data_IF_607577027391
#
_entry.id   IF_607577027391
#
_cell.length_a   1.000
_cell.length_b   1.000
_cell.length_c   1.000
_cell.angle_alpha   90.00
_cell.angle_beta   90.00
_cell.angle_gamma   90.00
#
_symmetry.space_group_name_H-M   'P 1'
#
loop_
_entity.id
_entity.type
_entity.pdbx_description
1 polymer ?
#
# COMPACT_ATOMS: atom_id res chain seq x y z
N UNK A 1 12.66 18.65 24.71
CA UNK A 1 11.34 18.36 25.06
C UNK A 1 10.31 19.76 24.57
N UNK A 2 9.82 18.98 23.65
CA UNK A 2 8.71 19.23 22.68
C UNK A 2 7.54 17.90 22.82
N UNK A 3 7.26 17.54 23.66
CA UNK A 3 6.60 15.94 23.62
C UNK A 3 5.38 16.61 24.52
N UNK A 4 4.75 17.77 24.48
CA UNK A 4 4.04 18.26 24.75
C UNK A 4 2.79 18.85 24.24
N UNK A 5 3.11 19.37 22.64
CA UNK A 5 1.97 19.98 21.93
C UNK A 5 0.99 18.94 21.37
N UNK A 6 -0.20 18.62 21.89
CA UNK A 6 -1.28 18.23 21.07
C UNK A 6 -1.31 18.22 19.98
N UNK A 7 -1.29 17.13 18.86
CA UNK A 7 -1.59 17.39 17.58
C UNK A 7 -3.00 17.31 17.19
N UNK A 8 -3.78 16.97 17.98
CA UNK A 8 -5.25 17.43 17.59
C UNK A 8 -6.04 18.90 18.22
N UNK A 9 -4.80 19.87 18.68
CA UNK A 9 -5.08 21.30 19.47
C UNK A 9 -5.63 21.86 18.39
N UNK A 10 -6.65 22.46 17.98
CA UNK A 10 -7.03 23.35 16.67
C UNK A 10 -6.51 24.87 17.43
N UNK A 11 -5.27 25.56 16.43
CA UNK A 11 -4.84 26.56 16.43
C UNK A 11 -5.30 27.49 15.17
N UNK A 12 -5.66 29.00 15.26
CA UNK A 12 -5.91 29.91 14.57
C UNK A 12 -4.87 29.99 12.89
N UNK A 13 -5.51 30.09 12.15
CA UNK A 13 -4.63 30.89 11.08
C UNK A 13 -3.90 32.43 11.02
N UNK A 14 -2.40 32.07 10.40
CA UNK A 14 -2.59 33.85 10.29
C UNK A 14 -3.16 34.66 9.17
N UNK A 15 -3.34 34.00 8.11
CA UNK A 15 -4.00 34.52 7.17
C UNK A 15 -5.67 35.36 7.43
N UNK A 16 -6.17 34.57 8.14
CA UNK A 16 -7.45 34.33 8.44
C UNK A 16 -7.82 33.96 9.57
N UNK A 17 -8.42 34.69 11.01
CA UNK A 17 -8.70 34.39 11.99
C UNK A 17 -10.52 33.66 12.39
N UNK A 18 -10.91 33.51 11.27
CA UNK A 18 -12.24 32.57 11.34
C UNK A 18 -11.77 31.21 11.18
N UNK A 19 -10.30 30.91 10.72
CA UNK A 19 -9.51 29.81 10.42
C UNK A 19 -9.17 28.51 11.90
N UNK A 20 -9.85 27.97 12.23
CA UNK A 20 -9.09 27.02 13.59
C UNK A 20 -8.90 25.66 12.26
N UNK A 21 -7.59 25.70 12.86
CA UNK A 21 -7.43 24.18 12.54
C UNK A 21 -6.27 23.30 13.35
N UNK A 22 -6.41 21.79 12.94
CA UNK A 22 -5.43 21.48 13.76
C UNK A 22 -4.00 20.97 13.54
N UNK A 23 -3.71 21.56 14.79
CA UNK A 23 -1.80 21.80 14.50
C UNK A 23 -1.46 20.85 13.53
N UNK A 24 -1.67 19.51 13.16
CA UNK A 24 -1.12 18.28 12.39
C UNK A 24 -1.77 18.66 10.86
N UNK A 25 -2.47 19.45 10.57
CA UNK A 25 -3.36 20.18 9.47
C UNK A 25 -2.52 21.58 8.64
N UNK A 26 -2.02 21.96 9.77
CA UNK A 26 -1.44 23.24 9.89
C UNK A 26 -0.95 23.61 8.25
N UNK A 27 0.20 23.48 7.91
CA UNK A 27 1.34 23.74 6.99
C UNK A 27 0.04 23.35 5.54
N UNK A 28 -0.45 22.01 5.44
CA UNK A 28 -1.19 21.94 4.07
C UNK A 28 -2.16 23.18 4.24
N UNK A 29 -2.82 23.35 5.11
CA UNK A 29 -3.82 24.83 4.96
C UNK A 29 -3.06 25.85 4.94
N UNK A 30 -1.62 26.44 5.42
CA UNK A 30 -1.02 27.45 4.58
C UNK A 30 -1.32 27.63 3.77
N UNK A 31 -0.21 26.56 2.83
CA UNK A 31 0.02 26.68 1.29
C UNK A 31 -1.47 26.77 0.74
N UNK A 32 -2.26 26.35 0.63
CA UNK A 32 -3.51 26.91 0.41
C UNK A 32 -4.45 28.14 0.81
N UNK A 33 -4.39 28.55 1.92
CA UNK A 33 -4.54 29.48 1.98
C UNK A 33 -4.15 30.66 1.44
N UNK A 34 -2.21 30.61 1.68
CA UNK A 34 -2.12 32.11 0.89
C UNK A 34 -2.47 32.22 -0.12
N UNK A 35 -3.15 31.13 -1.39
CA UNK A 35 -3.16 31.34 -2.71
C UNK A 35 -4.53 31.94 -2.60
N UNK A 36 -5.60 32.06 -1.38
CA UNK A 36 -6.72 32.59 -0.80
C UNK A 36 -6.73 34.14 -0.64
N UNK A 37 -5.44 34.27 -0.23
CA UNK A 37 -5.22 36.08 0.31
C UNK A 37 -3.91 36.07 -0.08
N UNK A 38 -3.59 36.63 -1.51
CA UNK A 38 -2.72 36.72 -2.23
C UNK A 38 -2.16 38.36 -1.70
N UNK A 39 -3.08 39.14 -1.69
CA UNK A 39 -2.66 40.34 -0.84
C UNK A 39 -1.87 40.63 0.44
N UNK A 40 -2.11 39.51 1.57
CA UNK A 40 -1.88 39.11 2.61
C UNK A 40 0.09 39.14 2.45
N UNK A 41 0.76 40.18 3.20
CA UNK A 41 2.30 40.69 2.85
C UNK A 41 3.32 39.48 3.83
N UNK A 42 2.92 38.53 3.84
CA UNK A 42 3.17 37.73 5.05
C UNK A 42 4.10 36.31 4.43
N UNK A 43 5.39 36.80 4.98
CA UNK A 43 6.80 35.96 4.36
C UNK A 43 6.92 34.77 5.47
N UNK A 44 7.09 33.43 4.69
CA UNK A 44 7.37 32.36 5.74
C UNK A 44 9.09 32.49 6.26
N UNK A 45 9.01 32.10 8.07
CA UNK A 45 10.45 31.99 8.30
C UNK A 45 11.26 31.13 8.61
N UNK A 46 12.41 31.07 8.02
CA UNK A 46 13.44 30.62 7.66
C UNK A 46 13.93 29.05 8.52
N UNK A 47 13.46 29.19 9.69
CA UNK A 47 13.76 28.25 10.77
C UNK A 47 12.17 27.35 10.78
N UNK A 48 11.31 28.04 10.54
CA UNK A 48 9.82 27.11 10.85
C UNK A 48 8.46 27.68 9.53
N UNK A 49 8.34 26.41 8.87
CA UNK A 49 7.49 27.45 7.68
C UNK A 49 5.74 27.31 8.19
N UNK A 50 5.47 26.92 9.07
CA UNK A 50 4.57 27.46 9.62
C UNK A 50 4.52 29.06 10.58
N UNK A 51 5.80 29.22 10.93
CA UNK A 51 5.67 30.99 11.16
C UNK A 51 4.76 31.42 9.94
N UNK A 52 4.14 32.24 9.94
CA UNK A 52 3.82 33.10 9.10
C UNK A 52 3.83 34.75 9.55
N UNK A 53 4.91 35.38 9.00
CA UNK A 53 5.37 36.46 9.63
C UNK A 53 5.19 38.32 8.66
N UNK A 54 4.48 39.10 8.99
CA UNK A 54 4.78 40.24 8.47
C UNK A 54 6.15 40.72 7.89
N UNK A 55 6.29 40.72 6.52
CA UNK A 55 7.54 41.08 5.95
C UNK A 55 8.41 41.94 6.59
N UNK A 56 7.67 43.47 6.84
CA UNK A 56 8.99 44.10 8.07
C UNK A 56 9.44 43.88 9.19
N UNK A 57 8.85 42.92 9.47
CA UNK A 57 8.90 41.93 11.63
C UNK A 57 9.48 40.49 10.99
N UNK A 58 10.10 40.46 9.63
CA UNK A 58 10.92 39.09 9.83
C UNK A 58 12.13 38.95 10.29
N UNK A 59 12.58 40.13 10.09
CA UNK A 59 14.10 40.72 11.13
C UNK A 59 14.26 39.93 12.46
N UNK A 60 13.06 41.11 13.09
CA UNK A 60 12.84 41.13 14.28
C UNK A 60 12.50 39.72 14.78
N UNK A 61 11.56 38.77 13.91
CA UNK A 61 11.28 37.71 14.30
C UNK A 61 12.23 36.55 13.96
N UNK A 62 13.51 36.86 12.99
CA UNK A 62 14.67 35.87 13.29
C UNK A 62 15.56 36.44 14.61
N UNK A 63 15.35 37.20 15.36
CA UNK A 63 16.05 37.24 16.42
C UNK A 63 15.65 36.68 17.59
N UNK A 64 14.20 36.32 17.43
CA UNK A 64 13.11 36.32 18.86
C UNK A 64 12.66 34.67 18.75
N UNK A 65 12.88 34.03 17.27
CA UNK A 65 12.20 32.90 17.06
C UNK A 65 12.34 32.15 17.88
N UNK A 66 11.14 31.09 18.53
CA UNK A 66 11.61 30.02 19.35
C UNK A 66 12.00 28.78 18.70
N UNK A 67 12.13 28.65 17.87
CA UNK A 67 12.71 27.61 17.04
C UNK A 67 14.01 27.76 16.14
N UNK A 68 14.69 28.75 16.62
CA UNK A 68 15.92 29.29 16.09
C UNK A 68 16.75 28.36 17.35
N UNK A 69 16.71 28.45 18.39
CA UNK A 69 17.57 27.76 19.24
C UNK A 69 17.89 26.20 19.07
N UNK A 70 16.88 25.45 17.99
CA UNK A 70 17.17 24.21 17.71
C UNK A 70 17.79 23.92 16.77
N UNK A 71 17.96 24.63 15.65
CA UNK A 71 18.96 24.86 14.66
C UNK A 71 20.79 25.32 15.07
N UNK A 72 20.40 26.11 15.96
CA UNK A 72 21.64 26.39 16.89
C UNK A 72 22.09 25.14 17.32
N UNK A 73 21.72 24.79 18.08
CA UNK A 73 22.08 23.61 18.77
C UNK A 73 22.41 22.63 17.75
N UNK A 74 22.17 22.55 16.54
CA UNK A 74 22.16 20.93 15.61
C UNK A 74 23.85 21.75 15.06
N UNK A 75 23.73 23.05 14.88
CA UNK A 75 24.76 23.25 13.87
C UNK A 75 26.31 23.74 14.78
N UNK A 76 25.80 24.20 16.24
CA UNK A 76 26.92 24.26 17.65
C UNK A 76 27.00 23.24 18.20
N UNK A 77 26.30 22.11 18.18
CA UNK A 77 27.07 20.81 18.35
C UNK A 77 28.61 20.76 17.82
N UNK A 78 29.61 21.25 18.62
CA UNK A 78 30.80 20.52 18.01
C UNK A 78 31.65 19.62 17.64
N UNK A 79 32.09 20.04 16.80
CA UNK A 79 33.22 19.34 15.96
C UNK A 79 34.07 18.50 16.94
N UNK A 80 32.83 17.26 17.71
CA UNK A 80 33.43 16.42 18.31
C UNK A 80 32.52 15.27 19.08
N UNK A 81 32.81 14.42 18.14
CA UNK A 81 32.14 12.90 18.54
C UNK A 81 30.88 12.89 18.37
N UNK A 82 30.54 11.67 17.16
CA UNK A 82 29.09 11.98 16.84
C UNK A 82 28.70 11.16 18.12
N UNK A 83 27.78 12.05 18.62
CA UNK A 83 26.64 11.14 19.90
C UNK A 83 25.94 10.35 19.36
N UNK A 84 26.26 9.29 19.08
CA UNK A 84 25.09 8.11 18.63
C UNK A 84 24.17 8.04 19.62
N UNK A 85 23.08 8.74 19.59
CA UNK A 85 21.91 8.87 20.25
C UNK A 85 20.90 7.83 20.88
N UNK A 86 21.68 6.47 20.28
CA UNK A 86 21.55 5.30 20.16
C UNK A 86 22.49 4.95 20.57
N UNK A 87 23.09 4.78 21.79
CA UNK A 87 24.33 3.68 22.01
C UNK A 87 24.45 2.81 21.68
N UNK A 88 24.94 2.00 20.81
CA UNK A 88 24.23 0.27 20.59
C UNK A 88 25.42 0.03 21.82
N UNK A 89 24.66 -0.98 22.77
CA UNK A 89 25.70 -1.37 23.74
C UNK A 89 26.05 -2.75 23.23
N UNK A 90 27.66 -3.25 23.18
CA UNK A 90 28.18 -4.44 22.85
C UNK A 90 27.93 -5.12 23.49
N UNK A 91 26.63 -6.03 23.50
CA UNK A 91 26.45 -7.23 23.67
C UNK A 91 27.04 -8.19 23.11
N UNK A 92 27.97 -8.62 23.90
CA UNK A 92 28.65 -9.74 23.40
C UNK A 92 27.30 -10.85 23.62
N UNK A 93 26.35 -11.46 22.46
CA UNK A 93 25.56 -12.09 22.59
C UNK A 93 26.44 -13.76 21.49
N UNK A 94 26.17 -14.60 22.69
CA UNK A 94 26.77 -15.77 22.48
C UNK A 94 25.54 -16.57 21.75
N UNK A 95 25.68 -17.13 20.65
CA UNK A 95 24.49 -16.96 19.29
C UNK A 95 25.64 -18.49 18.76
N UNK A 96 24.75 -19.58 19.28
CA UNK A 96 24.78 -20.43 18.83
C UNK A 96 24.40 -21.37 17.48
N UNK A 97 23.94 -20.15 16.68
CA UNK A 97 23.63 -20.49 15.44
C UNK A 97 23.62 -18.82 14.53
N UNK A 98 24.66 -18.78 13.51
CA UNK A 98 24.61 -18.34 12.59
C UNK A 98 23.67 -18.19 11.47
N UNK A 99 22.98 -17.35 10.80
CA UNK A 99 22.15 -17.40 10.14
C UNK A 99 23.18 -17.26 8.33
N UNK A 100 24.79 -16.97 8.64
CA UNK A 100 25.72 -16.80 7.45
C UNK A 100 26.65 -18.20 7.29
N UNK A 101 25.72 -19.44 8.74
CA UNK A 101 26.88 -20.45 8.26
C UNK A 101 26.02 -21.26 7.40
N UNK A 102 24.53 -21.41 7.17
CA UNK A 102 24.07 -22.47 6.38
C UNK A 102 24.77 -21.92 4.93
N UNK A 103 25.11 -23.20 4.73
CA UNK A 103 25.61 -23.01 2.75
C UNK A 103 24.33 -24.03 2.15
N UNK A 104 23.11 -23.14 1.72
CA UNK A 104 21.80 -23.24 1.02
C UNK A 104 21.97 -22.90 -0.13
N UNK A 105 21.58 -23.62 -1.29
CA UNK A 105 21.56 -22.27 -2.80
C UNK A 105 20.56 -21.40 -2.24
N UNK A 106 21.10 -20.70 -3.56
CA UNK A 106 19.60 -19.30 -3.06
C UNK A 106 18.29 -20.16 -3.92
N UNK A 107 17.58 -19.56 -3.05
CA UNK A 107 16.26 -20.25 -3.85
C UNK A 107 15.81 -19.09 -5.33
N UNK A 108 15.47 -20.25 -6.19
CA UNK A 108 15.47 -20.40 -7.28
C UNK A 108 13.81 -20.17 -7.17
N UNK A 109 13.14 -18.65 -7.88
CA UNK A 109 11.44 -18.66 -7.73
C UNK A 109 10.83 -19.34 -9.46
N UNK A 110 11.96 -19.15 -10.15
CA UNK A 110 11.31 -20.03 -11.39
C UNK A 110 11.14 -21.28 -11.31
N UNK A 111 12.21 -22.34 -10.76
CA UNK A 111 11.92 -23.73 -10.50
C UNK A 111 11.05 -24.16 -9.51
N UNK A 112 10.76 -23.19 -8.62
CA UNK A 112 9.40 -23.25 -7.33
C UNK A 112 8.50 -23.18 -8.09
N UNK A 113 8.27 -21.83 -9.13
CA UNK A 113 6.65 -21.97 -10.27
C UNK A 113 6.62 -23.38 -10.77
N UNK A 114 7.67 -23.75 -11.30
CA UNK A 114 7.57 -24.99 -12.34
C UNK A 114 6.87 -26.19 -11.75
N UNK A 115 7.61 -26.24 -10.25
CA UNK A 115 7.34 -27.64 -9.23
C UNK A 115 6.11 -27.86 -8.72
N UNK A 116 5.71 -26.65 -8.45
CA UNK A 116 4.21 -26.37 -7.50
C UNK A 116 2.86 -25.90 -8.50
N UNK A 117 2.12 -25.84 -8.16
CA UNK A 117 0.57 -25.56 -8.25
C UNK A 117 0.69 -24.00 -8.16
N UNK A 118 1.50 -22.93 -9.11
CA UNK A 118 0.98 -21.54 -9.01
C UNK A 118 1.25 -21.16 -10.33
N UNK A 119 0.24 -20.28 -10.91
CA UNK A 119 -0.42 -19.89 -12.25
C UNK A 119 0.83 -19.33 -12.45
N UNK A 120 1.30 -19.49 -13.53
CA UNK A 120 2.49 -18.55 -14.63
C UNK A 120 1.63 -18.44 -15.69
N UNK A 121 2.28 -16.45 -16.35
CA UNK A 121 2.02 -16.19 -17.32
C UNK A 121 3.18 -15.81 -18.27
N UNK A 122 2.95 -15.70 -19.81
CA UNK A 122 4.29 -15.09 -20.76
C UNK A 122 3.53 -13.81 -21.02
N UNK A 123 4.32 -13.12 -20.82
CA UNK A 123 3.40 -11.37 -21.34
C UNK A 123 4.00 -11.12 -22.92
N UNK A 124 5.41 -11.15 -23.13
CA UNK A 124 5.65 -11.11 -24.36
C UNK A 124 6.67 -12.06 -25.66
N UNK A 125 4.88 -12.24 -25.95
CA UNK A 125 5.73 -13.25 -27.03
C UNK A 125 4.14 -12.98 -28.13
N UNK A 126 4.46 -13.90 -29.12
CA UNK A 126 3.46 -13.87 -30.29
C UNK A 126 2.28 -14.48 -29.66
N UNK A 127 1.07 -14.09 -30.24
CA UNK A 127 -0.66 -14.91 -29.53
C UNK A 127 -0.55 -16.29 -29.91
N UNK A 128 -0.04 -17.15 -30.54
CA UNK A 128 0.22 -18.49 -31.07
C UNK A 128 1.12 -19.25 -29.41
N UNK A 129 2.22 -18.72 -29.30
CA UNK A 129 3.25 -19.02 -28.13
C UNK A 129 2.13 -18.94 -27.32
N UNK A 130 1.68 -17.44 -26.85
CA UNK A 130 0.56 -17.77 -25.72
C UNK A 130 -0.37 -18.67 -25.45
N UNK A 131 -0.89 -19.24 -26.62
CA UNK A 131 -2.19 -19.62 -26.94
C UNK A 131 -1.75 -21.32 -26.27
N UNK A 132 -0.39 -21.51 -26.66
CA UNK A 132 0.51 -22.61 -26.70
C UNK A 132 0.97 -22.85 -24.82
N UNK A 133 1.54 -22.15 -24.46
CA UNK A 133 2.25 -21.98 -23.32
C UNK A 133 0.55 -22.15 -22.31
N UNK A 134 -0.59 -21.19 -22.70
CA UNK A 134 -1.64 -21.42 -21.73
C UNK A 134 -2.16 -23.00 -21.41
N UNK A 135 -2.19 -23.43 -22.70
CA UNK A 135 -2.77 -24.67 -22.96
C UNK A 135 -1.58 -25.93 -21.99
N UNK A 136 -0.22 -25.84 -22.24
CA UNK A 136 0.98 -26.66 -21.79
C UNK A 136 0.59 -26.32 -19.86
N UNK A 137 0.54 -24.96 -19.88
CA UNK A 137 0.23 -24.45 -18.19
C UNK A 137 -0.98 -24.96 -17.30
N UNK A 138 -1.52 -25.56 -18.41
CA UNK A 138 -3.32 -26.08 -17.91
C UNK A 138 -2.84 -27.59 -17.63
N UNK A 139 -2.11 -28.11 -18.63
CA UNK A 139 -1.81 -29.82 -18.39
C UNK A 139 -1.04 -29.85 -17.03
N UNK A 140 -0.07 -29.26 -17.13
CA UNK A 140 1.07 -29.05 -16.09
C UNK A 140 0.06 -29.10 -14.87
N UNK A 141 -0.18 -27.58 -14.82
CA UNK A 141 -1.43 -28.08 -13.16
C UNK A 141 -2.35 -28.88 -12.63
N UNK A 142 -3.03 -29.71 -13.95
CA UNK A 142 -3.81 -30.25 -13.86
C UNK A 142 -2.62 -31.72 -13.69
N UNK A 143 -1.49 -32.55 -13.93
CA UNK A 143 -0.87 -33.41 -13.60
C UNK A 143 -0.33 -33.22 -12.32
N UNK A 144 0.27 -32.18 -11.60
CA UNK A 144 0.28 -31.50 -10.29
C UNK A 144 -0.22 -31.64 -9.67
N UNK A 145 -1.68 -31.25 -9.74
CA UNK A 145 -2.91 -31.01 -8.90
C UNK A 145 -3.32 -32.63 -8.54
N UNK A 146 -2.64 -33.41 -9.51
CA UNK A 146 -3.09 -35.09 -9.05
C UNK A 146 -1.88 -35.83 -8.06
N UNK A 147 -0.75 -35.20 -8.66
CA UNK A 147 0.61 -36.21 -7.75
C UNK A 147 0.82 -35.30 -7.09
N UNK A 148 0.81 -34.41 -6.20
CA UNK A 148 0.55 -33.37 -5.12
C UNK A 148 -0.50 -32.89 -4.42
N UNK A 149 -1.77 -33.76 -4.30
CA UNK A 149 -2.59 -33.37 -3.53
C UNK A 149 -2.25 -32.42 -2.36
N UNK A 150 -3.08 -31.02 -2.26
CA UNK A 150 -2.81 -29.83 -1.60
C UNK A 150 -3.02 -30.81 -0.06
N UNK A 151 -2.30 -31.00 0.84
CA UNK A 151 -2.84 -30.92 2.41
C UNK A 151 -3.75 -30.13 2.83
N UNK A 152 -5.09 -30.72 3.22
CA UNK A 152 -6.48 -30.03 3.52
C UNK A 152 -6.07 -29.22 4.83
N UNK A 153 -5.03 -29.16 5.26
CA UNK A 153 -4.00 -28.37 6.58
C UNK A 153 -3.11 -27.73 6.49
N UNK A 154 -3.70 -26.11 6.53
CA UNK A 154 -3.16 -25.27 6.58
C UNK A 154 -4.20 -23.50 6.23
N UNK A 155 -4.90 -23.92 6.04
CA UNK A 155 -5.84 -23.16 6.53
C UNK A 155 -6.76 -23.06 8.11
N UNK A 156 -5.65 -22.73 8.80
CA UNK A 156 -6.42 -22.35 9.42
C UNK A 156 -6.82 -20.83 9.31
N UNK A 157 -8.24 -20.30 9.64
CA UNK A 157 -8.16 -19.49 9.39
C UNK A 157 -7.83 -18.41 11.07
N UNK A 158 -6.86 -18.20 10.00
CA UNK A 158 -6.50 -16.48 11.78
C UNK A 158 -7.73 -16.29 11.73
N UNK A 159 -8.17 -16.67 12.88
CA UNK A 159 -9.29 -15.70 13.55
C UNK A 159 -7.84 -13.78 14.14
N UNK A 160 -8.41 -13.59 13.12
CA UNK A 160 -7.82 -12.17 13.25
C UNK A 160 -8.52 -11.20 14.37
N UNK A 161 -8.16 -11.48 15.69
CA UNK A 161 -8.49 -10.87 16.65
C UNK A 161 -8.72 -9.66 16.66
N UNK A 162 -9.59 -8.96 15.10
CA UNK A 162 -9.95 -7.37 15.06
C UNK A 162 -10.42 -6.56 16.11
N UNK A 163 -9.75 -7.09 17.28
CA UNK A 163 -10.20 -5.82 18.08
C UNK A 163 -9.83 -3.89 17.42
N UNK A 164 -10.75 -3.47 16.85
CA UNK A 164 -10.78 -2.69 15.85
C UNK A 164 -12.43 -1.78 16.60
N UNK A 165 -12.33 -0.98 17.29
CA UNK A 165 -13.62 -0.21 17.77
C UNK A 165 -14.15 0.39 16.66
N UNK A 166 -14.97 -0.45 15.64
CA UNK A 166 -15.39 0.19 13.81
C UNK A 166 -16.79 -0.42 14.27
N UNK A 167 -17.73 0.09 14.96
CA UNK A 167 -19.16 -0.17 14.67
C UNK A 167 -19.81 -0.77 13.13
N UNK A 168 -19.72 -2.11 12.54
CA UNK A 168 -20.43 -2.44 11.99
C UNK A 168 -22.06 -2.32 11.21
N UNK A 169 -22.18 -0.77 10.46
CA UNK A 169 -23.52 -0.47 10.47
C UNK A 169 -24.26 -1.88 9.48
N UNK A 170 -25.27 -2.28 10.36
CA UNK A 170 -26.24 -3.34 9.60
C UNK A 170 -26.49 -3.31 8.17
N UNK A 171 -26.03 -4.02 7.23
CA UNK A 171 -26.66 -3.94 6.32
C UNK A 171 -27.48 -5.04 6.17
N UNK A 172 -28.84 -4.81 5.48
CA UNK A 172 -30.05 -4.99 5.62
C UNK A 172 -29.91 -6.92 4.88
N UNK A 173 -29.93 -7.79 5.28
CA UNK A 173 -30.00 -9.37 4.91
C UNK A 173 -31.23 -9.62 3.70
N UNK A 174 -30.36 -9.89 2.83
CA UNK A 174 -31.12 -10.36 1.85
C UNK A 174 -31.70 -11.99 1.71
N UNK A 175 -33.08 -12.21 1.73
CA UNK A 175 -33.45 -13.10 2.23
C UNK A 175 -32.96 -13.90 0.68
N UNK A 176 -32.54 -15.37 1.03
CA UNK A 176 -31.94 -16.40 -0.20
C UNK A 176 -33.28 -16.64 -0.89
N UNK A 177 -33.18 -16.79 -1.79
CA UNK A 177 -34.11 -16.97 -3.02
C UNK A 177 -34.13 -18.50 -3.15
N UNK A 178 -34.82 -18.71 -3.00
CA UNK A 178 -35.19 -20.38 -3.67
C UNK A 178 -34.68 -20.57 -5.53
N UNK A 179 -33.51 -20.98 -5.55
CA UNK A 179 -33.28 -21.64 -6.75
C UNK A 179 -33.63 -22.40 -7.43
N UNK A 180 -34.24 -22.27 -8.23
CA UNK A 180 -35.53 -23.03 -8.94
C UNK A 180 -34.34 -24.70 -9.47
N UNK A 181 -35.00 -25.51 -9.55
CA UNK A 181 -34.38 -27.28 -9.61
C UNK A 181 -33.61 -27.51 -11.10
N UNK A 182 -33.15 -26.56 -11.84
CA UNK A 182 -32.11 -26.89 -12.95
C UNK A 182 -30.81 -26.74 -12.83
N UNK A 183 -29.95 -27.31 -11.74
CA UNK A 183 -28.19 -26.61 -11.40
C UNK A 183 -27.59 -28.61 -11.56
N UNK A 184 -26.87 -29.03 -12.56
CA UNK A 184 -26.87 -29.72 -12.71
C UNK A 184 -25.56 -30.30 -12.23
N UNK A 185 -25.12 -31.51 -11.70
CA UNK A 185 -24.66 -31.55 -10.03
C UNK A 185 -23.41 -32.77 -10.66
N UNK A 186 -22.85 -32.50 -12.22
CA UNK A 186 -21.51 -32.91 -12.68
C UNK A 186 -21.27 -31.78 -13.44
N UNK A 187 -19.56 -31.20 -13.86
CA UNK A 187 -19.18 -31.05 -14.72
C UNK A 187 -18.81 -32.18 -15.96
N UNK A 188 -19.09 -33.17 -15.93
CA UNK A 188 -18.98 -34.23 -16.81
C UNK A 188 -20.43 -33.93 -17.86
N UNK A 189 -21.58 -33.50 -17.04
CA UNK A 189 -22.48 -33.45 -17.78
C UNK A 189 -22.88 -32.20 -18.56
N UNK A 190 -21.97 -30.87 -17.93
CA UNK A 190 -22.12 -29.85 -18.92
C UNK A 190 -21.27 -30.38 -20.26
N UNK A 191 -19.94 -31.01 -20.38
CA UNK A 191 -19.39 -31.07 -21.38
C UNK A 191 -20.22 -31.94 -22.56
N UNK A 192 -21.07 -33.02 -21.80
CA UNK A 192 -21.51 -33.89 -23.30
C UNK A 192 -22.59 -33.16 -23.75
N UNK A 193 -23.03 -31.88 -23.35
CA UNK A 193 -24.19 -30.84 -23.77
C UNK A 193 -23.25 -30.02 -25.03
N UNK A 194 -22.21 -30.16 -24.99
CA UNK A 194 -21.43 -29.38 -25.77
C UNK A 194 -20.75 -29.97 -26.98
N UNK A 195 -22.12 -30.79 -27.81
CA UNK A 195 -21.59 -31.01 -28.96
C UNK A 195 -22.34 -30.01 -30.01
N UNK A 196 -21.33 -29.31 -30.74
CA UNK A 196 -21.44 -27.96 -31.92
C UNK A 196 -21.36 -29.09 -32.93
N UNK A 197 -22.92 -28.86 -33.29
CA UNK A 197 -22.59 -29.15 -34.79
C UNK A 197 -21.92 -28.24 -36.08
N UNK A 198 -21.84 -28.65 -36.94
CA UNK A 198 -20.97 -27.95 -37.62
C UNK A 198 -21.49 -26.86 -38.65
N UNK A 199 -22.10 -25.60 -37.44
CA UNK A 199 -22.71 -24.58 -38.56
C UNK A 199 -21.92 -23.43 -37.92
N UNK A 200 -21.34 -23.05 -39.38
CA UNK A 200 -19.58 -21.71 -39.11
C UNK A 200 -20.84 -20.61 -38.73
N UNK A 201 -20.38 -19.70 -37.38
CA UNK A 201 -20.81 -18.37 -37.17
C UNK A 201 -21.01 -17.91 -38.16
N UNK A 202 -21.99 -16.98 -37.95
CA UNK A 202 -22.13 -16.08 -39.27
C UNK A 202 -21.59 -14.88 -38.73
N UNK A 203 -20.81 -14.40 -39.14
CA UNK A 203 -20.57 -12.60 -38.94
C UNK A 203 -20.95 -11.44 -39.73
N UNK A 204 -21.86 -10.90 -39.42
CA UNK A 204 -22.19 -9.91 -40.69
C UNK A 204 -21.15 -8.44 -40.79
N UNK A 205 -20.67 -8.27 -42.07
CA UNK A 205 -19.90 -7.20 -41.96
C UNK A 205 -20.12 -5.79 -41.48
N UNK A 206 -19.72 -4.76 -41.25
CA UNK A 206 -19.90 -3.60 -40.79
C UNK A 206 -20.36 -2.61 -42.22
N UNK A 207 -21.76 -1.81 -42.01
CA UNK A 207 -21.64 -0.89 -42.72
C UNK A 207 -20.73 0.11 -42.95
N UNK A 208 -19.89 0.31 -44.48
CA UNK A 208 -19.45 1.51 -44.68
C UNK A 208 -20.32 2.69 -44.65
N UNK A 209 -19.46 3.96 -43.55
CA UNK A 209 -20.56 5.15 -43.43
C UNK A 209 -21.17 5.92 -44.58
N UNK A 210 -21.97 6.18 -45.26
CA UNK A 210 -21.98 7.41 -45.70
C UNK A 210 -22.25 9.00 -44.73
#
# INVERSE_FOLDING_TARGET
>A
MDLLTDPEEKIMCPYNPAHHIMRKRMNTHLSKCKRNYPESKLVECDFNVNHKVPEPELQYHHENCPDRRKIEHTVYHEEGVPINKFPVHNIEVQADESWDSYDVPSYDPVKYCETNVVIRRMDVASAAVRKNFRMEERHRLNELSINKPIPSSSIQPQQSNRNHPGARRNLPEIPRGTVAEDTPESVAEIMNRIVIGKDKAFIPKPRAGQ
#
